data_IF_816184126548
#
_entry.id   IF_816184126548
#
_cell.length_a   1.000
_cell.length_b   1.000
_cell.length_c   1.000
_cell.angle_alpha   90.00
_cell.angle_beta   90.00
_cell.angle_gamma   90.00
#
_symmetry.space_group_name_H-M   'P 1'
#
loop_
_entity.id
_entity.type
_entity.pdbx_description
1 polymer ?
#
# COMPACT_ATOMS: atom_id res chain seq x y z
N UNK A 1 -22.61 -2.49 25.82
CA UNK A 1 -21.64 -1.65 25.10
C UNK A 1 -20.88 -1.82 23.80
N UNK A 2 -21.27 -1.52 22.88
CA UNK A 2 -20.50 -1.61 21.49
C UNK A 2 -18.93 -1.25 22.26
N UNK A 3 -18.11 -2.12 22.02
CA UNK A 3 -16.59 -1.06 21.72
C UNK A 3 -15.98 -0.84 20.32
N UNK A 4 -16.03 0.45 20.32
CA UNK A 4 -15.51 0.85 19.36
C UNK A 4 -13.85 0.76 18.58
N UNK A 5 -13.17 0.34 17.96
CA UNK A 5 -12.14 0.53 17.46
C UNK A 5 -11.93 1.09 16.57
N UNK A 6 -10.77 2.24 17.01
CA UNK A 6 -9.97 3.17 15.88
C UNK A 6 -9.30 2.80 14.87
N UNK A 7 -9.59 2.77 13.33
CA UNK A 7 -8.21 2.22 13.03
C UNK A 7 -7.83 3.01 11.79
N UNK A 8 -6.82 3.25 11.53
CA UNK A 8 -6.06 4.32 9.69
C UNK A 8 -6.22 3.58 9.08
N UNK A 9 -6.17 3.80 7.77
CA UNK A 9 -5.62 3.59 6.86
C UNK A 9 -5.41 4.40 6.09
N UNK A 10 -3.79 3.71 5.27
CA UNK A 10 -2.98 4.72 4.77
C UNK A 10 -3.16 3.80 2.92
N UNK A 11 -3.25 5.02 2.11
CA UNK A 11 -3.17 4.46 0.80
C UNK A 11 -2.40 5.39 -0.27
N UNK A 12 -1.73 4.51 -1.07
CA UNK A 12 -0.57 5.24 -1.93
C UNK A 12 -0.85 4.28 -2.93
N UNK A 13 -0.25 5.03 -4.64
CA UNK A 13 0.27 3.89 -5.35
C UNK A 13 1.25 3.96 -6.17
N UNK A 14 1.53 2.88 -6.77
CA UNK A 14 3.27 2.51 -7.47
C UNK A 14 3.48 1.97 -8.33
N UNK A 15 4.67 2.75 -9.27
CA UNK A 15 4.70 2.40 -11.09
C UNK A 15 4.08 3.19 -12.14
N UNK A 16 3.23 4.85 -11.21
CA UNK A 16 2.75 5.51 -12.35
C UNK A 16 4.06 6.04 -13.76
N UNK A 17 3.71 5.63 -15.10
CA UNK A 17 4.10 6.07 -15.88
C UNK A 17 5.44 4.73 -15.75
N UNK A 18 5.90 4.01 -15.17
CA UNK A 18 6.96 3.00 -15.58
C UNK A 18 6.96 1.74 -15.99
N UNK A 19 7.53 0.89 -16.15
CA UNK A 19 7.29 -0.42 -16.76
C UNK A 19 6.01 -1.20 -16.12
N UNK A 20 5.37 -2.26 -16.03
CA UNK A 20 4.60 -2.80 -15.38
C UNK A 20 5.33 -3.49 -14.05
N UNK A 21 4.68 -4.57 -13.10
CA UNK A 21 3.32 -3.69 -12.62
C UNK A 21 2.99 -2.56 -12.15
N UNK A 22 1.49 -1.86 -12.25
CA UNK A 22 1.52 -1.09 -11.62
C UNK A 22 0.37 -1.25 -10.57
N UNK A 23 1.13 -0.97 -9.55
CA UNK A 23 0.33 -1.08 -7.93
C UNK A 23 -0.47 -0.09 -7.26
N UNK A 24 -1.34 -0.49 -6.83
CA UNK A 24 -2.41 0.69 -5.32
C UNK A 24 -2.34 -0.36 -4.54
N UNK A 25 -1.91 0.04 -3.26
CA UNK A 25 -1.59 -0.64 -1.80
C UNK A 25 -2.81 0.93 -0.92
N UNK A 26 -3.19 -0.29 -0.06
CA UNK A 26 -3.91 0.20 1.19
C UNK A 26 -3.46 -0.52 2.39
N UNK A 27 -2.50 0.39 3.30
CA UNK A 27 -1.79 -0.01 4.82
C UNK A 27 -3.20 0.21 6.08
N UNK A 28 -3.64 -0.80 6.75
CA UNK A 28 -4.70 -0.70 8.27
C UNK A 28 -3.36 -0.79 8.93
N UNK A 29 -3.84 0.09 9.95
CA UNK A 29 -2.83 0.14 11.14
C UNK A 29 -3.71 0.89 12.68
N UNK A 30 -4.02 -0.27 13.00
CA UNK A 30 -4.55 0.55 14.88
C UNK A 30 -4.06 2.00 15.52
N UNK A 31 -5.14 2.60 15.81
CA UNK A 31 -4.74 3.75 15.89
C UNK A 31 -3.53 3.97 17.46
N UNK A 32 -4.49 3.29 18.57
CA UNK A 32 -3.37 2.82 19.19
C UNK A 32 -2.02 2.06 19.09
N UNK A 33 -2.03 1.97 18.09
CA UNK A 33 -0.21 1.21 17.61
C UNK A 33 0.29 2.05 17.34
N UNK A 34 -0.18 3.00 16.52
CA UNK A 34 0.32 4.65 15.57
C UNK A 34 0.73 5.44 16.26
N UNK A 35 -0.66 5.77 17.74
CA UNK A 35 -0.14 6.70 18.04
C UNK A 35 0.93 6.41 19.85
N UNK A 36 2.03 5.24 19.61
CA UNK A 36 2.88 5.33 20.26
C UNK A 36 4.33 5.64 20.01
N UNK A 37 4.48 6.43 21.28
CA UNK A 37 5.96 7.22 20.80
C UNK A 37 6.86 6.89 20.03
N UNK A 38 7.39 5.67 20.19
CA UNK A 38 8.22 5.20 18.81
C UNK A 38 8.08 4.90 17.86
N UNK A 39 6.47 5.28 17.02
CA UNK A 39 5.93 4.91 15.86
C UNK A 39 6.00 6.79 15.53
N UNK A 40 5.08 7.44 16.32
CA UNK A 40 5.33 9.29 16.56
C UNK A 40 6.61 9.73 15.81
N UNK A 41 7.36 9.21 16.99
CA UNK A 41 9.01 9.60 16.65
C UNK A 41 9.60 9.43 14.89
N UNK A 42 8.89 8.72 14.58
CA UNK A 42 9.34 8.43 12.68
C UNK A 42 8.95 9.67 12.18
N UNK A 43 8.31 10.63 12.17
CA UNK A 43 7.43 11.48 11.82
C UNK A 43 8.78 12.98 11.62
N UNK A 44 9.91 12.74 12.93
CA UNK A 44 10.72 13.72 12.80
C UNK A 44 11.92 12.97 11.82
N UNK A 45 11.81 11.46 11.72
CA UNK A 45 13.00 11.08 10.57
C UNK A 45 12.25 11.39 9.28
N UNK A 46 11.35 11.48 8.83
CA UNK A 46 10.63 11.83 7.27
C UNK A 46 10.86 13.20 7.41
N UNK A 47 10.82 13.80 8.05
CA UNK A 47 10.82 15.70 7.66
C UNK A 47 12.24 16.05 7.69
N UNK A 48 13.30 15.09 8.10
CA UNK A 48 14.93 15.32 8.00
C UNK A 48 15.53 14.64 6.65
N UNK A 49 14.47 13.70 6.38
CA UNK A 49 15.53 12.84 5.16
C UNK A 49 13.95 12.64 4.25
N UNK A 50 14.21 13.38 2.87
CA UNK A 50 12.99 12.66 2.19
C UNK A 50 13.12 11.65 1.40
N UNK A 51 12.83 11.10 1.51
CA UNK A 51 12.32 9.46 1.41
C UNK A 51 11.58 8.83 0.01
N UNK A 52 12.04 8.49 -0.87
CA UNK A 52 11.61 7.85 -2.05
C UNK A 52 12.14 7.02 -2.76
N UNK A 53 11.05 5.73 -2.49
CA UNK A 53 11.86 4.19 -2.85
C UNK A 53 11.72 4.46 -4.22
N UNK A 54 11.31 4.86 -5.48
CA UNK A 54 11.48 5.38 -6.72
C UNK A 54 13.21 5.30 -6.99
N UNK A 55 13.02 6.86 -6.27
CA UNK A 55 14.70 7.04 -6.66
C UNK A 55 15.70 6.49 -5.77
N UNK A 56 15.94 5.98 -4.17
CA UNK A 56 16.50 5.04 -3.73
C UNK A 56 17.96 4.43 -4.07
N UNK A 57 19.02 4.96 -4.57
CA UNK A 57 19.66 3.98 -5.11
C UNK A 57 21.15 3.75 -3.86
N UNK A 58 21.14 3.74 -3.22
CA UNK A 58 22.25 3.18 -2.18
C UNK A 58 22.64 4.47 -0.75
N UNK A 59 22.15 5.45 -1.05
CA UNK A 59 22.76 6.68 0.17
C UNK A 59 22.24 6.23 1.68
N UNK A 60 23.48 6.44 2.08
CA UNK A 60 23.39 6.04 3.93
C UNK A 60 22.19 6.35 4.96
N UNK A 61 21.89 7.83 4.44
CA UNK A 61 21.31 8.35 5.43
C UNK A 61 19.71 7.75 5.10
N UNK A 62 19.07 7.51 3.94
CA UNK A 62 17.87 7.26 3.65
C UNK A 62 17.73 5.73 3.79
N UNK A 63 18.83 4.86 3.13
CA UNK A 63 19.02 3.35 4.03
C UNK A 63 18.94 3.35 5.43
N UNK A 64 19.37 4.22 6.13
CA UNK A 64 19.34 4.22 7.93
C UNK A 64 17.32 4.61 8.57
N UNK A 65 17.31 4.97 7.67
CA UNK A 65 16.19 5.87 7.59
C UNK A 65 15.12 4.91 7.36
N UNK A 66 15.11 3.92 6.33
CA UNK A 66 14.20 3.26 5.42
C UNK A 66 14.28 2.11 6.82
N UNK A 67 15.83 1.37 6.88
CA UNK A 67 16.23 0.84 8.05
C UNK A 67 15.17 0.80 9.09
N UNK A 68 15.14 2.08 10.22
CA UNK A 68 14.58 2.39 11.50
C UNK A 68 12.93 2.20 11.15
N UNK A 69 12.57 2.50 9.94
CA UNK A 69 11.13 2.90 10.05
C UNK A 69 10.26 1.74 10.05
N UNK A 70 11.03 0.66 8.50
CA UNK A 70 10.36 -0.69 9.08
C UNK A 70 10.65 -1.61 10.11
N UNK A 71 11.89 -1.29 10.64
CA UNK A 71 12.06 -2.35 12.01
C UNK A 71 11.27 -2.18 12.98
N UNK A 72 11.00 -0.53 13.06
CA UNK A 72 10.00 0.14 13.99
C UNK A 72 8.60 -0.68 13.97
N UNK A 73 8.01 -0.06 12.79
CA UNK A 73 6.68 -0.92 12.43
C UNK A 73 6.07 -2.41 12.69
N UNK A 74 7.19 -3.39 11.94
CA UNK A 74 7.60 -5.11 12.17
C UNK A 74 7.62 -4.92 13.59
N UNK A 75 7.74 -4.38 14.78
CA UNK A 75 8.09 -4.92 15.96
C UNK A 75 6.37 -5.80 16.39
N UNK A 76 5.51 -4.92 15.65
CA UNK A 76 4.22 -5.70 15.96
C UNK A 76 3.30 -5.95 14.99
N UNK A 77 4.05 -6.46 13.93
CA UNK A 77 2.95 -6.88 12.39
C UNK A 77 2.14 -6.97 12.11
N UNK A 78 1.90 -8.12 13.40
CA UNK A 78 0.43 -8.76 13.35
C UNK A 78 -0.21 -8.02 13.66
N UNK A 79 -0.39 -6.49 14.11
CA UNK A 79 -1.74 -5.55 13.75
C UNK A 79 -1.77 -5.03 12.51
N UNK A 80 -0.53 -5.26 11.53
CA UNK A 80 -0.58 -4.73 10.22
C UNK A 80 -1.22 -5.42 9.66
N UNK A 81 -2.11 -4.67 8.60
CA UNK A 81 -2.75 -5.70 7.23
C UNK A 81 -2.47 -4.45 6.16
N UNK A 82 -2.17 -5.42 5.09
CA UNK A 82 -1.73 -4.52 3.66
C UNK A 82 -2.72 -5.85 2.48
N UNK A 83 -3.38 -4.71 2.00
CA UNK A 83 -4.13 -5.17 0.39
C UNK A 83 -3.51 -4.37 -0.52
N UNK A 84 -2.97 -5.34 -1.64
CA UNK A 84 -2.53 -4.76 -2.88
C UNK A 84 -2.95 -4.99 -4.30
N UNK A 85 -3.12 -4.58 -4.75
CA UNK A 85 -3.60 -4.54 -6.60
C UNK A 85 -2.89 -4.40 -7.44
N UNK A 86 -1.85 -5.15 -8.33
CA UNK A 86 -1.62 -5.06 -9.62
C UNK A 86 -2.75 -4.72 -10.66
N UNK A 87 -2.79 -3.86 -11.62
CA UNK A 87 -3.36 -4.00 -12.83
C UNK A 87 -2.97 -3.79 -14.14
N UNK A 88 -3.32 -3.80 -15.31
CA UNK A 88 -3.19 -3.85 -16.42
C UNK A 88 -3.81 -2.07 -16.60
N UNK A 89 -3.23 -1.29 -16.69
CA UNK A 89 -3.65 0.53 -17.03
C UNK A 89 -4.29 -0.32 -18.29
N UNK A 90 -3.32 -0.37 -19.77
CA UNK A 90 -4.01 -0.55 -21.17
C UNK A 90 -4.94 -1.44 -21.48
N UNK A 91 -5.19 -2.25 -20.56
CA UNK A 91 -6.52 -3.36 -20.84
C UNK A 91 -7.71 -2.69 -20.49
N UNK A 92 -7.49 -1.74 -19.26
CA UNK A 92 -8.82 -0.61 -18.54
C UNK A 92 -9.09 0.17 -19.55
N UNK A 93 -8.05 0.61 -20.18
CA UNK A 93 -8.08 1.79 -21.36
C UNK A 93 -9.13 1.20 -22.25
N UNK A 94 -8.46 0.41 -23.21
CA UNK A 94 -8.97 -0.24 -23.98
C UNK A 94 -10.64 -0.92 -23.81
N UNK A 95 -10.81 -1.30 -22.58
CA UNK A 95 -11.79 -1.74 -22.40
C UNK A 95 -12.84 -0.44 -22.24
N UNK A 96 -12.50 0.28 -21.55
CA UNK A 96 -12.90 1.84 -21.19
C UNK A 96 -13.49 2.43 -23.03
N UNK A 97 -13.05 1.90 -23.70
CA UNK A 97 -13.60 2.59 -25.04
C UNK A 97 -14.68 2.32 -25.44
N UNK A 98 -15.41 1.51 -25.40
CA UNK A 98 -16.70 0.76 -25.27
C UNK A 98 -17.75 1.88 -24.88
N UNK A 99 -17.09 2.32 -23.73
CA UNK A 99 -18.23 3.68 -22.86
C UNK A 99 -18.04 4.81 -22.76
N UNK A 100 -16.79 5.20 -24.00
CA UNK A 100 -16.57 6.24 -24.17
C UNK A 100 -17.34 7.60 -24.35
N UNK A 101 -18.63 7.24 -25.03
CA UNK A 101 -19.56 8.27 -25.73
C UNK A 101 -20.64 8.39 -24.36
N UNK A 102 -21.16 7.56 -22.92
CA UNK A 102 -21.63 7.48 -22.10
C UNK A 102 -21.17 8.05 -20.44
N UNK A 103 -19.62 7.47 -20.71
CA UNK A 103 -18.67 7.72 -19.40
C UNK A 103 -17.13 7.71 -20.15
N UNK A 104 -17.35 9.25 -20.06
CA UNK A 104 -15.76 9.66 -21.06
C UNK A 104 -14.58 9.29 -20.52
N UNK A 105 -14.58 9.14 -18.76
CA UNK A 105 -13.68 9.24 -17.75
C UNK A 105 -13.61 7.78 -16.97
N UNK A 106 -14.52 6.49 -18.17
CA UNK A 106 -14.62 5.40 -17.00
C UNK A 106 -13.39 4.56 -16.75
N UNK A 107 -12.18 4.55 -17.22
CA UNK A 107 -10.67 4.14 -17.17
C UNK A 107 -10.49 4.99 -15.66
N UNK A 108 -10.51 6.19 -15.87
CA UNK A 108 -10.13 6.93 -14.79
C UNK A 108 -11.05 6.72 -13.47
N UNK A 109 -12.26 6.33 -13.39
CA UNK A 109 -12.66 6.31 -12.72
C UNK A 109 -12.58 4.83 -12.15
N UNK A 110 -12.50 3.59 -12.73
CA UNK A 110 -12.11 2.67 -12.31
C UNK A 110 -10.51 2.38 -12.10
N UNK A 111 -9.69 3.31 -12.10
CA UNK A 111 -8.29 2.89 -11.37
C UNK A 111 -8.32 3.53 -10.22
N UNK A 112 -8.42 5.19 -10.33
CA UNK A 112 -8.40 6.31 -9.28
C UNK A 112 -9.51 6.08 -8.48
N UNK A 113 -10.93 5.49 -8.58
CA UNK A 113 -11.60 4.82 -7.41
C UNK A 113 -11.95 4.18 -6.84
N UNK A 114 -12.69 3.24 -8.25
CA UNK A 114 -13.00 1.72 -7.69
C UNK A 114 -11.82 0.87 -7.56
N UNK A 115 -10.23 0.38 -7.77
CA UNK A 115 -9.55 0.12 -6.75
C UNK A 115 -9.36 0.64 -5.74
N UNK A 116 -9.15 1.85 -5.28
CA UNK A 116 -8.76 1.93 -4.21
C UNK A 116 -10.25 2.02 -3.20
N UNK A 117 -11.49 2.31 -3.24
CA UNK A 117 -12.36 1.60 -2.89
C UNK A 117 -12.34 0.26 -2.53
N UNK A 118 -11.99 -0.80 -3.27
CA UNK A 118 -12.33 -2.51 -3.02
C UNK A 118 -11.07 -2.60 -1.95
N UNK A 119 -9.72 -2.24 -2.40
CA UNK A 119 -8.47 -1.84 -1.45
C UNK A 119 -9.09 -1.54 0.24
N UNK A 120 -9.34 -0.77 0.07
CA UNK A 120 -9.93 -0.14 1.30
C UNK A 120 -11.03 -1.09 2.32
N UNK A 121 -12.16 -1.50 1.31
CA UNK A 121 -12.96 -2.11 2.04
C UNK A 121 -12.50 -3.44 2.20
N UNK A 122 -11.85 -3.92 1.00
CA UNK A 122 -11.22 -5.18 2.06
C UNK A 122 -10.44 -5.29 2.89
N UNK A 123 -9.63 -4.15 3.65
CA UNK A 123 -9.33 -4.23 5.37
C UNK A 123 -10.44 -3.95 5.48
N UNK A 124 -11.68 -3.41 6.09
CA UNK A 124 -12.55 -3.17 6.47
C UNK A 124 -13.45 -4.17 6.96
N UNK A 125 -13.55 -5.31 6.32
CA UNK A 125 -15.17 -6.45 5.77
C UNK A 125 -14.59 -7.17 6.68
N UNK A 126 -15.05 -8.43 7.56
CA UNK A 126 -14.84 -9.61 7.93
C UNK A 126 -14.29 -9.36 9.93
N UNK A 127 -14.69 -8.58 9.76
CA UNK A 127 -14.43 -8.06 11.94
C UNK A 127 -15.38 -8.97 12.35
N UNK A 128 -16.03 -9.56 12.04
CA UNK A 128 -17.25 -10.23 12.87
C UNK A 128 -18.55 -9.02 13.36
N UNK A 129 -19.34 -9.85 14.06
CA UNK A 129 -20.82 -9.06 14.30
C UNK A 129 -20.32 -8.48 15.77
N UNK A 130 -19.13 -8.65 16.62
CA UNK A 130 -18.91 -7.87 18.06
C UNK A 130 -17.99 -6.94 17.93
N UNK A 131 -17.55 -6.49 16.88
CA UNK A 131 -16.54 -5.22 16.91
C UNK A 131 -17.06 -4.22 16.16
N UNK A 132 -16.98 -3.12 16.37
CA UNK A 132 -17.41 -2.21 15.48
C UNK A 132 -16.02 -1.15 15.33
N UNK A 133 -15.66 -0.73 14.15
CA UNK A 133 -14.46 -0.08 14.05
C UNK A 133 -15.05 1.90 13.48
N UNK A 134 -14.27 2.25 14.06
CA UNK A 134 -14.13 3.70 13.29
C UNK A 134 -12.88 4.10 12.77
N UNK A 135 -13.08 3.89 11.16
CA UNK A 135 -11.89 3.93 10.61
C UNK A 135 -12.06 5.79 9.81
N UNK A 136 -10.77 5.95 9.61
CA UNK A 136 -9.70 7.35 9.65
C UNK A 136 -9.02 7.35 8.38
N UNK A 137 -9.70 7.36 6.75
CA UNK A 137 -8.51 7.18 5.63
C UNK A 137 -7.51 8.00 5.50
N UNK A 138 -6.35 8.13 5.02
CA UNK A 138 -5.19 8.74 5.05
C UNK A 138 -4.66 8.73 3.11
N UNK A 139 -4.89 9.77 1.89
CA UNK A 139 -4.72 9.26 1.54
C UNK A 139 -3.23 10.02 0.55
N UNK A 140 -2.29 9.44 0.01
CA UNK A 140 -1.06 10.23 -0.31
C UNK A 140 -1.98 11.64 -1.67
N UNK A 141 -1.38 12.58 -1.23
CA UNK A 141 -2.07 13.85 -2.23
C UNK A 141 -1.15 13.81 -3.12
N UNK A 142 -1.95 12.91 -4.60
CA UNK A 142 -1.55 13.53 -6.11
C UNK A 142 -2.85 14.01 -6.42
N UNK A 143 -2.52 14.65 -8.00
CA UNK A 143 -3.27 15.41 -8.94
C UNK A 143 -4.35 14.87 -9.18
N UNK A 144 -3.68 13.15 -9.61
CA UNK A 144 -4.73 11.96 -10.00
C UNK A 144 -5.93 11.72 -9.28
N UNK A 145 -5.94 12.14 -8.35
CA UNK A 145 -7.47 11.73 -6.94
C UNK A 145 -8.20 13.52 -7.02
N UNK A 146 -7.34 14.31 -7.67
CA UNK A 146 -8.06 15.79 -7.60
C UNK A 146 -9.07 16.10 -8.45
N UNK A 147 -10.24 14.97 -8.97
CA UNK A 147 -10.98 15.60 -10.49
C UNK A 147 -11.98 16.21 -10.30
N UNK A 148 -12.52 17.20 -10.61
CA UNK A 148 -13.48 18.54 -10.30
C UNK A 148 -14.84 17.47 -10.51
N UNK A 149 -14.86 16.45 -11.38
CA UNK A 149 -15.92 15.70 -11.63
C UNK A 149 -16.36 14.86 -10.52
N UNK A 150 -15.13 13.93 -9.67
CA UNK A 150 -14.94 13.04 -8.98
C UNK A 150 -13.57 12.96 -7.98
N UNK A 151 -14.24 13.20 -6.71
CA UNK A 151 -12.90 13.31 -5.58
C UNK A 151 -12.43 12.07 -5.04
N UNK A 152 -12.17 11.48 -5.03
CA UNK A 152 -11.36 10.43 -4.63
C UNK A 152 -11.65 9.81 -2.63
N UNK A 153 -11.32 11.19 -1.97
CA UNK A 153 -11.41 11.53 -0.65
C UNK A 153 -13.43 10.97 -0.48
N UNK A 154 -14.06 12.33 -1.00
CA UNK A 154 -15.33 12.52 -1.10
C UNK A 154 -16.01 10.83 -1.45
N UNK A 155 -15.40 9.79 -1.97
CA UNK A 155 -16.10 8.84 -2.45
C UNK A 155 -15.60 7.98 -1.92
N UNK A 156 -14.53 7.85 -1.09
CA UNK A 156 -14.30 6.41 -0.20
C UNK A 156 -15.17 6.99 0.95
N UNK A 157 -15.34 7.98 1.36
CA UNK A 157 -16.08 8.25 2.61
C UNK A 157 -17.85 7.76 2.82
N UNK A 158 -18.31 8.16 1.51
CA UNK A 158 -19.81 7.87 0.73
C UNK A 158 -19.58 6.57 0.68
N UNK A 159 -19.46 5.89 -0.55
CA UNK A 159 -19.64 4.41 -0.98
C UNK A 159 -18.88 3.47 0.26
N UNK A 160 -18.03 3.72 0.86
CA UNK A 160 -17.76 2.68 2.08
C UNK A 160 -18.69 2.62 3.29
N UNK A 161 -19.18 3.60 3.53
CA UNK A 161 -20.84 3.60 4.56
C UNK A 161 -21.70 3.62 4.09
N UNK A 162 -21.86 3.83 2.66
CA UNK A 162 -22.97 3.15 2.06
C UNK A 162 -22.69 1.55 1.89
N UNK A 163 -21.82 0.76 1.53
CA UNK A 163 -21.47 -0.02 1.48
C UNK A 163 -21.59 -1.16 3.25
N UNK A 164 -21.03 -0.03 4.34
CA UNK A 164 -20.72 -1.38 5.38
C UNK A 164 -23.10 -1.17 5.87
N UNK A 165 -23.69 -0.02 5.89
CA UNK A 165 -25.12 -0.80 5.20
C UNK A 165 -25.57 -1.53 4.79
N UNK A 166 -25.34 -1.01 3.53
CA UNK A 166 -25.62 -2.78 2.45
C UNK A 166 -25.37 -3.97 3.05
N UNK A 167 -24.21 -4.24 3.29
CA UNK A 167 -23.49 -5.51 3.40
C UNK A 167 -23.69 -5.92 4.87
N UNK A 168 -24.15 -5.20 5.91
CA UNK A 168 -24.30 -5.16 7.63
C UNK A 168 -22.75 -5.51 8.23
N UNK A 169 -21.96 -4.89 7.24
CA UNK A 169 -20.54 -4.77 7.81
C UNK A 169 -20.92 -3.60 9.61
N UNK A 170 -19.34 -4.00 10.51
CA UNK A 170 -19.65 -2.92 11.28
C UNK A 170 -18.07 -2.59 11.22
N UNK A 171 -18.10 -1.35 10.72
CA UNK A 171 -17.65 -0.33 10.29
C UNK A 171 -17.88 1.54 9.88
N UNK A 172 -17.53 1.93 10.36
CA UNK A 172 -18.04 3.78 10.27
C UNK A 172 -16.83 4.23 9.59
N UNK A 173 -16.23 4.81 8.43
CA UNK A 173 -15.57 5.64 7.92
C UNK A 173 -16.20 7.29 8.41
N UNK A 174 -14.75 7.96 9.30
CA UNK A 174 -15.55 8.66 10.17
C UNK A 174 -14.83 10.33 9.41
N UNK A 175 -13.54 9.95 8.53
CA UNK A 175 -12.71 10.82 7.69
C UNK A 175 -12.51 9.99 6.41
N UNK A 176 -12.44 10.75 5.28
CA UNK A 176 -10.89 10.71 4.54
C UNK A 176 -10.37 11.85 4.17
N UNK A 177 -8.85 11.82 3.83
CA UNK A 177 -8.55 13.32 3.94
C UNK A 177 -7.35 12.66 3.10
N UNK A 178 -6.74 13.89 2.28
CA UNK A 178 -5.66 13.57 1.38
C UNK A 178 -4.47 14.03 2.36
N UNK A 179 -3.00 13.67 2.10
CA UNK A 179 -2.02 13.98 3.16
C UNK A 179 -0.86 13.84 2.08
N UNK A 180 0.09 15.53 2.34
CA UNK A 180 0.96 15.20 1.78
C UNK A 180 2.84 14.60 2.20
N UNK A 181 3.91 14.41 1.33
CA UNK A 181 4.47 13.04 1.95
C UNK A 181 5.57 14.31 3.05
N UNK A 182 5.60 13.30 4.09
CA UNK A 182 6.50 14.14 4.91
C UNK A 182 5.90 14.30 6.58
N UNK A 183 4.26 14.40 6.15
CA UNK A 183 3.04 15.02 6.90
C UNK A 183 3.23 13.89 8.13
N UNK A 184 2.80 12.36 7.53
CA UNK A 184 2.24 11.66 8.46
C UNK A 184 3.57 10.13 7.96
N UNK A 185 3.98 9.35 8.69
CA UNK A 185 4.61 8.17 8.70
C UNK A 185 4.11 7.40 8.14
N UNK A 186 2.80 7.55 8.35
CA UNK A 186 1.57 6.71 7.61
C UNK A 186 1.96 5.99 6.10
N UNK A 187 1.67 6.99 5.34
CA UNK A 187 2.21 7.53 4.09
C UNK A 187 3.27 7.30 4.02
N UNK A 188 4.43 7.32 4.13
CA UNK A 188 5.92 6.76 3.57
C UNK A 188 5.75 5.51 4.01
N UNK A 189 5.45 4.92 4.96
CA UNK A 189 5.40 3.47 5.19
C UNK A 189 4.49 2.57 4.30
N UNK A 190 3.69 3.06 3.81
CA UNK A 190 3.52 2.49 2.61
C UNK A 190 2.95 2.97 1.68
N UNK A 191 4.17 3.92 0.70
CA UNK A 191 4.99 3.89 -0.36
C UNK A 191 6.18 2.65 0.06
N UNK A 192 7.04 2.59 1.12
CA UNK A 192 8.13 2.05 1.16
C UNK A 192 7.72 0.33 1.15
N UNK A 193 6.78 0.70 1.37
CA UNK A 193 6.12 -1.20 1.71
C UNK A 193 5.78 -1.53 0.08
N UNK A 194 4.95 -0.62 -0.78
CA UNK A 194 4.22 -1.09 -1.89
C UNK A 194 5.66 -1.10 -2.84
N UNK A 195 6.54 -0.32 -2.81
CA UNK A 195 7.74 0.34 -3.46
C UNK A 195 8.55 -1.37 -3.83
N UNK A 196 8.73 -2.24 -2.27
CA UNK A 196 9.35 -2.95 -1.63
C UNK A 196 8.50 -4.25 -2.75
N UNK A 197 7.30 -4.65 -2.60
CA UNK A 197 6.47 -5.11 -3.16
C UNK A 197 6.89 -5.43 -4.25
N UNK A 198 6.57 -4.19 -5.40
CA UNK A 198 6.96 -3.93 -6.88
C UNK A 198 8.39 -4.61 -7.01
N UNK A 199 9.49 -4.09 -5.91
CA UNK A 199 10.59 -4.32 -6.42
C UNK A 199 10.69 -6.14 -6.55
N UNK A 200 10.23 -6.81 -5.65
CA UNK A 200 10.16 -7.81 -5.33
C UNK A 200 9.37 -8.87 -6.50
N UNK A 201 8.37 -8.46 -6.94
CA UNK A 201 7.40 -9.00 -8.13
C UNK A 201 8.44 -8.43 -9.38
N UNK A 202 8.84 -7.51 -9.77
CA UNK A 202 9.80 -7.40 -10.83
C UNK A 202 11.55 -8.12 -10.89
N UNK A 203 12.09 -8.08 -9.72
CA UNK A 203 13.06 -9.30 -9.52
C UNK A 203 13.98 -9.23 -10.57
N UNK A 204 14.30 -7.62 -10.38
CA UNK A 204 15.22 -7.45 -11.62
C UNK A 204 16.32 -7.63 -11.24
N UNK A 205 17.06 -8.33 -12.36
CA UNK A 205 18.79 -8.13 -12.26
C UNK A 205 19.49 -7.09 -11.60
N UNK A 206 20.28 -7.15 -11.13
CA UNK A 206 21.24 -5.63 -10.42
C UNK A 206 21.99 -5.31 -11.45
N UNK A 207 22.06 -4.71 -12.03
CA UNK A 207 22.49 -4.32 -13.61
C UNK A 207 22.41 -2.77 -13.32
N UNK A 208 21.53 -2.25 -12.67
CA UNK A 208 22.24 -1.06 -12.25
C UNK A 208 22.23 -0.71 -10.76
N UNK A 209 23.15 0.18 -10.15
CA UNK A 209 23.42 0.70 -8.79
C UNK A 209 21.92 0.77 -8.15
N UNK A 210 21.49 1.75 -8.39
CA UNK A 210 19.55 1.59 -8.06
C UNK A 210 19.16 0.25 -7.66
N UNK A 211 19.00 -0.73 -8.78
CA UNK A 211 18.24 -2.12 -8.95
C UNK A 211 19.08 -2.66 -7.81
N UNK A 212 20.87 -2.85 -7.50
CA UNK A 212 21.39 -3.74 -6.63
C UNK A 212 21.08 -3.16 -5.40
N UNK A 213 21.15 -2.25 -4.96
CA UNK A 213 20.92 -1.33 -3.45
C UNK A 213 19.28 -1.44 -2.93
N UNK A 214 18.48 -1.76 -3.69
CA UNK A 214 17.17 -1.77 -3.48
C UNK A 214 16.90 -3.26 -2.97
N UNK A 215 17.64 -4.46 -4.30
CA UNK A 215 17.35 -5.80 -3.77
C UNK A 215 18.18 -6.15 -2.52
N UNK A 216 19.62 -5.32 -2.45
CA UNK A 216 19.99 -6.18 -1.03
C UNK A 216 19.58 -5.02 0.16
N UNK A 217 18.76 -4.02 0.23
CA UNK A 217 18.27 -3.87 1.36
C UNK A 217 16.69 -4.88 1.72
N UNK A 218 16.29 -5.40 0.54
CA UNK A 218 15.39 -5.87 0.96
C UNK A 218 15.70 -7.63 1.16
N UNK A 219 16.55 -8.28 1.26
CA UNK A 219 17.31 -8.77 1.40
C UNK A 219 17.84 -9.13 2.79
N UNK A 220 18.35 -7.66 2.78
CA UNK A 220 18.52 -7.57 4.34
C UNK A 220 17.76 -7.56 4.96
N UNK A 221 16.98 -6.88 5.15
CA UNK A 221 15.03 -6.75 6.19
C UNK A 221 15.06 -8.34 6.12
N UNK A 222 14.69 -8.71 5.14
CA UNK A 222 14.62 -9.82 5.12
C UNK A 222 14.51 -10.85 6.34
N UNK A 223 16.19 -11.23 6.04
CA UNK A 223 17.19 -12.17 6.84
C UNK A 223 17.62 -11.64 8.11
N UNK A 224 17.41 -10.12 8.17
CA UNK A 224 17.78 -9.74 9.35
C UNK A 224 16.41 -9.73 10.84
N UNK A 225 15.01 -9.12 9.83
CA UNK A 225 14.24 -9.17 10.63
C UNK A 225 12.66 -10.04 10.33
N UNK A 226 12.80 -11.05 10.89
CA UNK A 226 11.78 -12.28 11.08
C UNK A 226 10.24 -11.99 11.36
N UNK A 227 10.24 -10.66 11.86
CA UNK A 227 8.90 -10.38 11.81
C UNK A 227 8.50 -9.34 10.13
N UNK A 228 9.40 -8.36 9.37
CA UNK A 228 9.63 -8.39 8.22
C UNK A 228 8.99 -9.43 7.33
N UNK A 229 10.15 -10.59 7.41
CA UNK A 229 9.42 -11.60 6.67
C UNK A 229 7.49 -12.24 7.02
N UNK A 230 7.80 -12.37 8.20
CA UNK A 230 6.57 -12.61 8.37
C UNK A 230 5.09 -11.86 8.38
N UNK A 231 5.58 -10.37 7.93
CA UNK A 231 4.63 -9.33 7.21
C UNK A 231 4.16 -9.56 5.90
N UNK A 232 5.95 -9.73 5.24
CA UNK A 232 5.33 -9.59 3.40
C UNK A 232 5.00 -10.25 2.93
N UNK A 233 5.44 -12.04 3.53
CA UNK A 233 4.57 -13.11 3.26
C UNK A 233 2.80 -13.59 2.99
N UNK A 234 2.07 -12.07 4.17
CA UNK A 234 1.10 -12.38 4.68
C UNK A 234 0.11 -10.67 3.77
N UNK A 235 0.89 -10.43 3.31
CA UNK A 235 0.15 -9.32 2.18
C UNK A 235 -0.91 -9.81 1.52
N UNK A 236 -2.26 -9.58 1.37
CA UNK A 236 -3.20 -9.77 0.52
C UNK A 236 -2.82 -9.55 -0.81
N UNK A 237 -2.28 -10.05 -1.81
CA UNK A 237 -2.08 -9.75 -3.02
C UNK A 237 -2.87 -9.93 -4.32
N UNK A 238 -3.47 -8.97 -5.27
CA UNK A 238 -4.55 -9.35 -5.95
C UNK A 238 -4.20 -8.97 -7.10
N UNK A 239 -4.56 -9.58 -8.54
CA UNK A 239 -4.27 -9.18 -9.91
C UNK A 239 -5.46 -8.91 -10.57
N UNK A 240 -5.67 -7.82 -11.29
CA UNK A 240 -6.45 -7.71 -12.09
C UNK A 240 -5.97 -8.03 -13.89
N UNK A 241 -6.72 -8.92 -14.05
CA UNK A 241 -6.16 -9.47 -15.50
C UNK A 241 -7.50 -9.47 -16.52
N UNK A 242 -8.41 -8.45 -16.18
CA UNK A 242 -9.82 -8.52 -16.77
C UNK A 242 -10.68 -9.75 -16.30
N UNK A 243 -10.29 -10.39 -15.42
CA UNK A 243 -10.97 -11.37 -14.83
C UNK A 243 -12.50 -10.86 -13.93
N UNK A 244 -13.60 -11.82 -13.53
CA UNK A 244 -14.84 -11.12 -13.29
C UNK A 244 -14.67 -10.67 -11.98
N UNK A 245 -13.60 -11.29 -11.49
CA UNK A 245 -13.21 -11.15 -9.67
C UNK A 245 -12.04 -10.77 -9.72
N UNK A 246 -11.52 -9.96 -8.70
CA UNK A 246 -10.05 -9.99 -8.20
C UNK A 246 -9.64 -11.23 -7.94
N UNK A 247 -8.26 -11.31 -8.29
CA UNK A 247 -8.02 -12.67 -8.04
C UNK A 247 -6.61 -12.69 -7.16
N UNK A 248 -6.89 -13.28 -5.81
CA UNK A 248 -5.93 -13.86 -4.80
C UNK A 248 -4.66 -14.13 -5.75
N UNK A 249 -3.57 -14.09 -5.24
CA UNK A 249 -2.52 -14.80 -5.53
C UNK A 249 -1.52 -14.34 -4.79
N UNK A 250 -1.06 -15.87 -4.57
CA UNK A 250 0.28 -16.49 -2.92
C UNK A 250 1.03 -15.43 -3.28
N UNK A 251 1.58 -14.00 -2.40
CA UNK A 251 2.90 -13.13 -2.87
C UNK A 251 3.75 -14.21 -1.88
N UNK A 252 3.85 -15.15 -1.45
CA UNK A 252 4.93 -15.95 -0.82
C UNK A 252 5.78 -16.31 -1.79
N UNK A 253 5.23 -16.83 -2.95
CA UNK A 253 5.60 -17.45 -4.44
C UNK A 253 6.51 -15.82 -5.17
N UNK A 254 5.80 -15.15 -5.22
CA UNK A 254 7.37 -13.79 -5.83
C UNK A 254 8.05 -13.63 -5.20
N UNK A 255 7.78 -13.54 -3.76
CA UNK A 255 8.85 -13.22 -2.44
C UNK A 255 10.13 -14.63 -2.65
N UNK A 256 9.73 -16.13 -2.75
CA UNK A 256 10.26 -17.35 -2.64
C UNK A 256 11.52 -17.26 -3.71
N UNK A 257 10.75 -16.46 -5.03
CA UNK A 257 11.30 -16.53 -6.81
C UNK A 257 12.73 -15.27 -6.41
N UNK A 258 12.52 -13.89 -5.88
CA UNK A 258 12.84 -13.14 -5.37
C UNK A 258 14.15 -13.52 -4.30
N UNK A 259 14.10 -14.25 -3.50
CA UNK A 259 15.08 -14.34 -2.58
C UNK A 259 16.43 -15.63 -2.96
N UNK A 260 15.21 -16.15 -3.76
CA UNK A 260 16.48 -17.78 -4.80
C UNK A 260 17.19 -17.04 -5.42
N UNK A 261 16.75 -15.95 -6.48
CA UNK A 261 17.45 -14.56 -7.74
C UNK A 261 18.65 -14.06 -6.88
N UNK A 262 18.19 -13.49 -5.71
CA UNK A 262 19.12 -12.69 -5.04
C UNK A 262 19.78 -12.71 -4.05
N UNK A 263 19.66 -13.79 -3.51
CA UNK A 263 20.52 -14.26 -2.08
C UNK A 263 22.02 -14.81 -2.83
N UNK A 264 22.19 -15.32 -3.74
CA UNK A 264 23.68 -15.90 -4.40
C UNK A 264 24.31 -14.32 -4.57
N UNK A 265 24.03 -13.20 -4.81
CA UNK A 265 24.49 -11.78 -5.02
C UNK A 265 24.58 -10.56 -3.95
N UNK A 266 23.82 -11.50 -2.70
CA UNK A 266 23.92 -10.77 -1.28
C UNK A 266 25.47 -10.97 -0.41
N UNK A 267 25.64 -10.11 -0.17
CA UNK A 267 26.97 -9.62 0.60
C UNK A 267 26.65 -8.76 1.88
N UNK A 268 26.84 -9.93 3.00
CA UNK A 268 26.38 -8.97 4.24
C UNK A 268 27.49 -8.38 4.70
N UNK A 269 27.64 -7.02 4.75
CA UNK A 269 28.42 -5.78 5.25
C UNK A 269 27.87 -5.52 6.48
#
# INVERSE_FOLDING_TARGET
MEHSFTINIYFDESGKNQVKPHLMGGLSIPAVYYEKPKIQELNEVIKKVSIHWTKYDGDSKERNSIWRIINTFMDEHYLLKMNVISYNQSRIEESAKKLKDTLEDAADQTIFMKFPERIIYGLLRKYGTYVQLDTKIFIEDDTKYHNTKYDLRTQLFQQLNIQSIYRGERFIVKSAQYVKKQEQIGIELVDLLLGMVRSIIRNEMPTSRRVREKNQLIIKLLLSNPNFYAFIKNINYFEWSNAPSLVEVDFETYLNIFMSCQLPNFHMD
#
